data_IF_452792285284
#
_entry.id   IF_452792285284
#
_cell.length_a   1.000
_cell.length_b   1.000
_cell.length_c   1.000
_cell.angle_alpha   90.00
_cell.angle_beta   90.00
_cell.angle_gamma   90.00
#
_symmetry.space_group_name_H-M   'P 1'
#
loop_
_entity.id
_entity.type
_entity.pdbx_description
1 polymer ?
#
# COMPACT_ATOMS: atom_id res chain seq x y z
N UNK A 1 -13.22 -17.04 -21.92
CA UNK A 1 -13.14 -15.67 -21.06
C UNK A 1 -11.74 -14.97 -20.61
N UNK A 2 -11.45 -13.84 -21.17
CA UNK A 2 -10.22 -12.98 -20.93
C UNK A 2 -9.94 -12.60 -19.68
N UNK A 3 -9.77 -12.97 -18.49
CA UNK A 3 -9.15 -12.67 -17.41
C UNK A 3 -8.72 -11.24 -17.09
N UNK A 4 -9.11 -10.13 -16.72
CA UNK A 4 -8.75 -8.93 -16.32
C UNK A 4 -7.31 -8.75 -15.17
N UNK A 5 -6.88 -9.36 -15.86
CA UNK A 5 -5.06 -8.99 -14.98
C UNK A 5 -4.57 -7.71 -14.25
N UNK A 6 -5.30 -7.49 -13.11
CA UNK A 6 -5.43 -6.08 -12.15
C UNK A 6 -3.50 -5.47 -12.29
N UNK A 7 -2.76 -6.58 -11.17
CA UNK A 7 -1.68 -6.44 -10.95
C UNK A 7 -0.57 -7.19 -11.77
N UNK A 8 0.02 -7.21 -12.42
CA UNK A 8 1.09 -8.06 -12.99
C UNK A 8 2.23 -8.52 -11.82
N UNK A 9 2.63 -9.36 -11.67
CA UNK A 9 3.50 -9.94 -11.07
C UNK A 9 4.83 -10.00 -11.78
N UNK A 10 6.03 -8.83 -11.15
CA UNK A 10 7.50 -8.98 -11.61
C UNK A 10 8.35 -9.21 -10.78
N UNK A 11 8.45 -10.49 -10.70
CA UNK A 11 9.76 -11.37 -9.52
C UNK A 11 8.81 -11.06 -8.27
N UNK A 12 9.35 -10.44 -7.32
CA UNK A 12 8.90 -10.08 -6.16
C UNK A 12 7.85 -9.30 -5.94
N UNK A 13 7.54 -8.22 -6.68
CA UNK A 13 6.88 -6.75 -6.76
C UNK A 13 5.09 -6.96 -7.56
N UNK A 14 4.97 -6.88 -7.22
CA UNK A 14 3.48 -6.23 -8.15
C UNK A 14 3.43 -5.33 -8.79
N UNK A 15 2.49 -4.88 -10.28
CA UNK A 15 2.96 -3.69 -10.97
C UNK A 15 1.27 -3.61 -11.28
N UNK A 16 0.63 -2.28 -10.45
CA UNK A 16 -0.56 -2.11 -11.09
C UNK A 16 -0.15 -2.10 -12.99
N UNK A 17 -1.22 -2.73 -13.60
CA UNK A 17 -1.69 -3.00 -14.94
C UNK A 17 -3.04 -2.26 -15.57
N UNK A 18 -4.15 -2.06 -14.55
CA UNK A 18 -5.21 -1.89 -14.99
C UNK A 18 -5.63 -0.75 -13.90
N UNK A 19 -6.84 0.02 -14.81
CA UNK A 19 -7.38 1.02 -13.57
C UNK A 19 -7.96 0.68 -12.01
N UNK A 20 -8.29 -0.29 -12.01
CA UNK A 20 -8.69 -1.02 -10.84
C UNK A 20 -7.23 -1.22 -9.87
N UNK A 21 -6.06 -1.70 -10.56
CA UNK A 21 -5.03 -1.92 -9.67
C UNK A 21 -4.65 -1.10 -9.66
N UNK A 22 -4.63 0.65 -10.09
CA UNK A 22 -4.06 1.91 -10.16
C UNK A 22 -5.16 2.64 -8.98
N UNK A 23 -6.67 2.11 -8.94
CA UNK A 23 -7.52 2.72 -7.99
C UNK A 23 -7.13 2.09 -6.19
N UNK A 24 -6.72 0.62 -6.19
CA UNK A 24 -6.65 0.09 -4.91
C UNK A 24 -5.30 0.81 -4.33
N UNK A 25 -4.45 0.97 -5.48
CA UNK A 25 -3.12 1.64 -5.08
C UNK A 25 -2.93 3.27 -4.51
N UNK A 26 -4.01 3.97 -4.94
CA UNK A 26 -4.12 5.39 -4.68
C UNK A 26 -4.72 5.12 -3.70
N UNK A 27 -6.01 4.39 -2.96
CA UNK A 27 -6.82 4.57 -1.95
C UNK A 27 -5.28 4.07 -0.45
N UNK A 28 -4.59 2.92 -1.14
CA UNK A 28 -3.68 2.62 -0.26
C UNK A 28 -2.89 4.15 0.40
N UNK A 29 -2.30 4.58 -1.06
CA UNK A 29 -1.66 6.21 -1.02
C UNK A 29 -2.10 7.20 -0.18
N UNK A 30 -3.66 7.61 -0.15
CA UNK A 30 -4.23 8.34 0.48
C UNK A 30 -4.51 7.88 1.54
N UNK A 31 -4.45 6.36 1.96
CA UNK A 31 -4.85 6.26 3.72
C UNK A 31 -3.38 6.61 4.43
N UNK A 32 -2.26 6.41 3.83
CA UNK A 32 -1.04 6.26 4.07
C UNK A 32 -0.44 7.79 4.62
N UNK A 33 -0.96 8.67 3.37
CA UNK A 33 -0.52 10.31 3.63
C UNK A 33 -1.18 10.80 5.59
N UNK A 34 -2.03 10.70 5.46
CA UNK A 34 -2.33 11.04 6.46
C UNK A 34 -1.78 10.70 7.90
N UNK A 35 -1.50 8.87 7.99
CA UNK A 35 -0.47 8.63 9.25
C UNK A 35 1.01 9.19 8.97
N UNK A 36 1.84 9.22 8.12
CA UNK A 36 2.67 9.49 7.16
C UNK A 36 2.86 11.11 8.14
N UNK A 37 1.86 11.93 7.89
CA UNK A 37 1.87 13.60 7.99
C UNK A 37 1.59 13.60 9.94
N UNK A 38 1.02 12.54 10.45
CA UNK A 38 0.60 12.74 11.91
C UNK A 38 1.53 12.25 12.57
N UNK A 39 2.35 11.07 11.95
CA UNK A 39 3.54 10.66 12.21
C UNK A 39 5.10 11.73 12.74
N UNK A 40 5.27 12.58 11.46
CA UNK A 40 5.60 13.84 11.10
C UNK A 40 5.90 14.72 11.58
N UNK A 41 4.28 14.82 12.30
CA UNK A 41 3.86 16.46 12.96
C UNK A 41 4.06 16.39 14.83
N UNK A 42 3.66 15.00 14.91
CA UNK A 42 3.60 14.74 16.10
C UNK A 42 4.19 13.89 16.96
N UNK A 43 5.31 13.40 16.13
CA UNK A 43 6.20 12.71 16.66
C UNK A 43 7.71 13.49 17.73
N UNK A 44 7.47 12.52 18.64
CA UNK A 44 8.55 13.74 19.20
C UNK A 44 10.00 12.93 19.01
N UNK A 45 10.30 11.82 18.74
CA UNK A 45 11.38 10.95 18.07
C UNK A 45 11.40 10.48 16.75
N UNK A 46 12.09 10.28 16.20
CA UNK A 46 12.25 9.37 14.75
C UNK A 46 11.94 8.00 15.02
N UNK A 47 12.35 7.60 16.23
CA UNK A 47 11.57 6.32 16.31
C UNK A 47 10.33 5.86 16.21
N UNK A 48 10.09 6.72 17.23
CA UNK A 48 8.22 7.21 17.58
C UNK A 48 7.51 7.21 16.21
N UNK A 49 7.95 7.85 15.31
CA UNK A 49 7.28 7.90 13.93
C UNK A 49 7.77 6.60 13.15
N UNK A 50 8.52 5.92 13.23
CA UNK A 50 8.54 4.38 12.81
C UNK A 50 7.85 3.51 13.59
N UNK A 51 7.40 3.67 14.51
CA UNK A 51 6.67 2.26 14.83
C UNK A 51 5.25 2.92 14.46
N UNK A 52 4.90 4.30 14.57
CA UNK A 52 3.41 4.48 14.00
C UNK A 52 3.47 4.67 12.74
N UNK A 53 3.99 4.46 11.88
CA UNK A 53 4.08 3.98 10.25
C UNK A 53 4.08 2.15 10.03
N UNK A 54 4.91 2.26 11.09
CA UNK A 54 5.01 0.83 10.83
C UNK A 54 3.98 -0.25 11.15
N UNK A 55 2.96 -0.15 12.48
CA UNK A 55 1.71 -0.56 12.31
C UNK A 55 0.74 -0.73 11.26
N UNK A 56 0.30 0.89 10.43
CA UNK A 56 -0.38 1.27 9.79
C UNK A 56 -0.07 1.01 8.03
N UNK A 57 1.11 0.82 8.22
CA UNK A 57 2.12 0.66 7.01
C UNK A 57 2.08 -1.02 6.13
N UNK A 58 2.58 -1.72 7.69
CA UNK A 58 2.52 -2.97 7.21
C UNK A 58 1.16 -3.69 7.15
N UNK A 59 0.23 -3.47 7.40
CA UNK A 59 -0.95 -3.54 7.27
C UNK A 59 -1.56 -3.13 5.91
N UNK A 60 -1.43 -2.02 5.69
CA UNK A 60 -1.77 -1.53 4.62
C UNK A 60 -0.72 -2.10 2.78
N UNK A 61 0.29 -2.24 3.65
CA UNK A 61 1.14 -3.29 2.50
C UNK A 61 1.01 -4.53 2.30
N UNK A 62 0.23 -5.08 3.36
CA UNK A 62 0.09 -6.18 3.54
C UNK A 62 -1.13 -7.14 2.48
N UNK A 63 -2.82 -5.91 2.86
CA UNK A 63 -3.74 -5.72 2.45
C UNK A 63 -3.25 -5.50 0.81
N UNK A 64 -2.62 -4.41 0.40
CA UNK A 64 -2.38 -4.34 -1.06
C UNK A 64 -2.09 -5.66 -1.97
N UNK A 65 -1.02 -6.39 -0.92
CA UNK A 65 -0.11 -7.30 -1.42
C UNK A 65 -0.70 -8.82 -2.17
N UNK A 66 -2.09 -8.58 -1.05
CA UNK A 66 -2.73 -9.70 -1.35
C UNK A 66 -3.58 -9.68 -2.52
N UNK A 67 -4.66 -8.62 -2.44
CA UNK A 67 -5.42 -8.23 -3.67
C UNK A 67 -4.23 -8.19 -4.92
N UNK A 68 -3.12 -7.97 -4.86
CA UNK A 68 -2.34 -8.02 -5.81
C UNK A 68 -2.09 -9.79 -6.15
N UNK A 69 -1.81 -10.56 -5.17
CA UNK A 69 -1.79 -11.61 -5.35
C UNK A 69 -3.00 -12.17 -6.16
N UNK A 70 -4.23 -12.10 -5.78
CA UNK A 70 -5.35 -12.53 -5.84
C UNK A 70 -5.84 -12.04 -7.25
N UNK A 71 -5.35 -11.16 -7.52
CA UNK A 71 -5.75 -10.64 -9.30
C UNK A 71 -4.62 -10.54 -10.01
N UNK A 72 -3.79 -10.71 -9.81
CA UNK A 72 -2.36 -11.34 -10.89
C UNK A 72 -2.28 -12.68 -12.12
#
# INVERSE_FOLDING_TARGET
MMKTIWFKKSGWLYVPVHGMGLLITLLAIVFMVPVCVNALRNGHSVSDGLYQIFIYGSCTVFWWKWIAEKTS
#
